data_IF_409240290590
#
_entry.id   IF_409240290590
#
_cell.length_a   1.000
_cell.length_b   1.000
_cell.length_c   1.000
_cell.angle_alpha   90.00
_cell.angle_beta   90.00
_cell.angle_gamma   90.00
#
_symmetry.space_group_name_H-M   'P 1'
#
loop_
_entity.id
_entity.type
_entity.pdbx_description
1 polymer ?
#
# COMPACT_ATOMS: atom_id res chain seq x y z
N UNK A 1 15.95 12.80 -3.36
CA UNK A 1 15.74 12.48 -4.96
C UNK A 1 14.43 13.80 -4.75
N UNK A 2 15.16 14.30 -6.54
CA UNK A 2 14.30 15.40 -6.99
C UNK A 2 12.99 14.64 -7.30
N UNK A 3 12.45 15.81 -8.20
CA UNK A 3 11.08 15.42 -9.00
C UNK A 3 11.82 14.80 -10.25
N UNK A 4 12.56 15.36 -10.85
CA UNK A 4 13.75 14.61 -11.75
C UNK A 4 13.82 13.62 -11.95
N UNK A 5 14.29 12.84 -10.56
CA UNK A 5 14.43 11.63 -10.56
C UNK A 5 12.93 10.60 -10.22
N UNK A 6 12.30 11.17 -9.62
CA UNK A 6 10.96 11.14 -9.29
C UNK A 6 10.45 10.35 -11.25
N UNK A 7 10.27 11.20 -11.52
CA UNK A 7 9.85 11.25 -13.17
C UNK A 7 10.75 9.98 -13.39
N UNK A 8 11.66 9.79 -13.70
CA UNK A 8 12.44 8.73 -14.38
C UNK A 8 12.38 7.58 -13.72
N UNK A 9 12.27 7.17 -12.72
CA UNK A 9 12.31 6.14 -11.54
C UNK A 9 10.77 5.56 -11.82
N UNK A 10 9.61 6.49 -11.79
CA UNK A 10 7.96 6.04 -11.74
C UNK A 10 7.23 6.09 -13.33
N UNK A 11 8.37 6.87 -14.12
CA UNK A 11 7.18 6.82 -15.56
C UNK A 11 6.03 7.83 -15.37
N UNK A 12 6.50 9.12 -14.85
CA UNK A 12 5.13 9.99 -14.55
C UNK A 12 5.48 11.62 -15.01
N UNK A 13 4.48 12.13 -15.51
CA UNK A 13 4.73 13.49 -15.98
C UNK A 13 5.27 14.08 -14.69
N UNK A 14 5.53 15.18 -15.24
CA UNK A 14 6.04 16.57 -14.33
C UNK A 14 5.54 16.83 -12.87
N UNK A 15 4.33 17.10 -13.38
CA UNK A 15 3.16 17.55 -12.30
C UNK A 15 3.05 16.49 -11.10
N UNK A 16 2.71 15.20 -11.71
CA UNK A 16 3.08 13.93 -10.89
C UNK A 16 3.93 14.18 -9.62
N UNK A 17 5.21 14.07 -10.30
CA UNK A 17 6.61 13.95 -9.78
C UNK A 17 6.80 15.40 -8.54
N UNK A 18 6.26 16.82 -9.08
CA UNK A 18 5.82 17.45 -7.98
C UNK A 18 5.21 16.87 -7.31
N UNK A 19 3.97 16.68 -7.50
CA UNK A 19 3.30 16.69 -6.17
C UNK A 19 3.12 14.93 -4.99
N UNK A 20 4.12 14.39 -5.79
CA UNK A 20 4.95 12.99 -5.12
C UNK A 20 6.16 13.28 -4.05
N UNK A 21 6.73 14.49 -4.74
CA UNK A 21 7.94 15.45 -3.79
C UNK A 21 7.52 15.82 -2.73
N UNK A 22 6.50 16.96 -3.19
CA UNK A 22 5.90 17.29 -1.40
C UNK A 22 5.61 16.41 -0.94
N UNK A 23 4.83 15.58 -0.68
CA UNK A 23 4.08 14.28 -0.51
C UNK A 23 5.42 13.60 0.49
N UNK A 24 6.19 13.48 -0.11
CA UNK A 24 7.69 12.62 0.66
C UNK A 24 8.09 13.99 1.58
N UNK A 25 8.37 15.01 1.02
CA UNK A 25 9.03 15.94 2.24
C UNK A 25 8.04 16.72 3.28
N UNK A 26 6.56 16.08 3.26
CA UNK A 26 5.51 16.29 4.17
C UNK A 26 5.83 14.89 4.48
N UNK A 27 6.01 14.08 4.64
CA UNK A 27 5.91 12.54 5.66
C UNK A 27 6.47 12.57 6.96
N UNK A 28 5.67 12.25 8.03
CA UNK A 28 5.95 11.55 8.99
C UNK A 28 4.88 10.68 9.39
N UNK A 29 6.13 10.30 11.00
CA UNK A 29 5.23 8.96 11.56
C UNK A 29 3.72 9.36 12.02
N UNK A 30 3.51 10.44 11.91
CA UNK A 30 1.92 10.72 12.76
C UNK A 30 0.85 10.74 11.74
N UNK A 31 0.27 9.71 12.19
CA UNK A 31 -1.38 9.79 11.10
C UNK A 31 -2.38 10.15 11.96
N UNK A 32 -2.73 11.19 11.47
CA UNK A 32 -4.40 11.93 11.36
C UNK A 32 -5.23 11.71 10.71
N UNK A 33 -6.33 12.18 11.24
CA UNK A 33 -7.54 12.38 9.99
C UNK A 33 -7.76 12.99 9.13
N UNK A 34 -6.84 14.01 9.19
CA UNK A 34 -6.36 15.50 8.48
C UNK A 34 -5.07 14.95 7.42
N UNK A 35 -4.25 13.98 7.95
CA UNK A 35 -3.55 13.74 7.04
C UNK A 35 -3.51 12.25 6.15
N UNK A 36 -4.02 10.99 7.13
CA UNK A 36 -4.19 9.77 6.31
C UNK A 36 -5.30 9.54 6.72
N UNK A 37 -5.77 8.34 5.94
CA UNK A 37 -6.97 7.74 5.78
C UNK A 37 -7.15 6.41 6.00
N UNK A 38 -7.89 5.30 5.60
CA UNK A 38 -7.94 4.17 5.91
C UNK A 38 -7.66 3.18 4.46
N UNK A 39 -6.64 2.53 4.56
CA UNK A 39 -6.18 2.06 2.86
C UNK A 39 -7.38 1.93 2.20
N UNK A 40 -8.16 0.89 2.58
CA UNK A 40 -9.37 0.52 1.71
C UNK A 40 -10.39 1.85 0.73
N UNK A 41 -10.33 3.01 1.32
CA UNK A 41 -10.97 3.95 1.07
C UNK A 41 -10.03 5.08 0.11
N UNK A 42 -8.39 4.17 0.11
CA UNK A 42 -7.50 5.26 -0.08
C UNK A 42 -6.61 5.23 -1.53
N UNK A 43 -6.87 3.82 -1.83
CA UNK A 43 -6.90 3.55 -2.93
C UNK A 43 -7.73 3.44 -4.17
N UNK A 44 -6.99 3.20 -5.27
CA UNK A 44 -7.90 3.38 -6.71
C UNK A 44 -7.78 2.64 -7.53
N UNK A 45 -8.29 2.22 -8.38
CA UNK A 45 -8.39 1.44 -10.18
C UNK A 45 -9.35 0.00 -9.94
N UNK A 46 -9.20 -0.38 -11.15
CA UNK A 46 -10.50 -1.26 -11.42
C UNK A 46 -11.11 -2.42 -10.32
N UNK A 47 -10.03 -2.95 -9.39
CA UNK A 47 -10.28 -4.06 -8.30
C UNK A 47 -10.86 -2.93 -7.14
N UNK A 48 -10.60 -1.99 -7.00
CA UNK A 48 -11.14 -1.01 -6.00
C UNK A 48 -12.41 -0.41 -6.13
N UNK A 49 -13.02 -0.23 -7.28
CA UNK A 49 -13.97 -0.06 -8.42
C UNK A 49 -14.56 -0.87 -8.56
N UNK A 50 -14.04 -2.12 -8.43
CA UNK A 50 -15.32 -3.92 -8.09
C UNK A 50 -15.39 -3.76 -6.64
N UNK A 51 -14.65 -3.35 -5.91
CA UNK A 51 -14.70 -3.99 -4.05
C UNK A 51 -15.92 -3.07 -4.01
N UNK A 52 -15.95 -1.83 -4.27
CA UNK A 52 -16.94 -0.82 -3.82
C UNK A 52 -17.08 -0.58 -2.40
N UNK A 53 -15.74 -0.53 -1.71
CA UNK A 53 -15.84 -0.27 -0.29
C UNK A 53 -16.43 0.83 0.56
N UNK A 54 -17.27 1.82 0.14
CA UNK A 54 -18.31 2.93 0.16
C UNK A 54 -19.45 1.99 0.25
N UNK A 55 -20.25 0.91 -0.13
CA UNK A 55 -21.09 0.15 -0.36
C UNK A 55 -21.18 -0.32 0.57
N UNK A 56 -20.19 -0.94 1.36
CA UNK A 56 -20.25 -2.17 2.57
C UNK A 56 -20.45 -1.51 4.01
N UNK A 57 -21.22 -2.31 4.40
CA UNK A 57 -21.79 -2.04 6.11
C UNK A 57 -20.79 -2.42 6.80
N UNK A 58 -20.64 -1.72 8.47
CA UNK A 58 -20.02 -2.05 9.27
C UNK A 58 -19.69 -3.61 9.41
N UNK A 59 -20.30 -4.42 9.32
CA UNK A 59 -20.11 -5.91 9.30
C UNK A 59 -19.07 -6.17 8.33
N UNK A 60 -19.19 -5.91 6.94
CA UNK A 60 -18.45 -6.40 5.72
C UNK A 60 -17.30 -6.02 6.27
N UNK A 61 -17.31 -4.44 6.73
CA UNK A 61 -15.83 -3.76 6.75
C UNK A 61 -15.05 -4.63 7.90
N UNK A 62 -16.06 -5.11 9.04
CA UNK A 62 -15.20 -5.65 10.15
C UNK A 62 -14.79 -7.19 9.61
N UNK A 63 -15.42 -7.67 8.53
CA UNK A 63 -15.32 -9.16 8.18
C UNK A 63 -14.42 -8.89 7.08
N UNK A 64 -13.83 -7.87 6.09
CA UNK A 64 -13.10 -7.38 5.50
C UNK A 64 -11.48 -7.24 6.23
N UNK A 65 -11.40 -6.44 7.18
CA UNK A 65 -10.37 -5.96 8.12
C UNK A 65 -9.68 -7.72 8.87
N UNK A 66 -10.75 -8.21 8.62
CA UNK A 66 -10.11 -9.82 9.32
C UNK A 66 -9.35 -10.51 7.95
N UNK A 67 -9.80 -10.51 7.00
CA UNK A 67 -9.83 -11.53 5.86
C UNK A 67 -9.54 -11.17 4.50
N UNK A 68 -9.27 -9.63 4.34
CA UNK A 68 -8.59 -9.06 3.55
C UNK A 68 -6.96 -8.22 3.90
N UNK A 69 -6.17 -8.07 2.88
CA UNK A 69 -4.65 -7.93 2.94
C UNK A 69 -4.89 -6.80 1.68
N UNK A 70 -4.02 -5.65 1.59
CA UNK A 70 -3.41 -5.24 0.83
C UNK A 70 -2.12 -4.91 0.53
N UNK A 71 -1.65 -5.47 -0.93
CA UNK A 71 -0.52 -5.43 -1.26
C UNK A 71 -0.08 -4.17 -1.60
N UNK A 72 1.11 -3.61 -0.86
CA UNK A 72 1.91 -1.72 -0.97
C UNK A 72 3.41 -1.56 -1.15
N UNK A 73 3.53 -1.58 -2.75
CA UNK A 73 4.86 -1.19 -2.57
C UNK A 73 5.71 -0.48 -1.33
N UNK A 74 4.90 0.47 -0.52
CA UNK A 74 5.73 1.59 0.18
C UNK A 74 5.09 0.66 1.75
N UNK A 75 4.19 0.31 1.95
CA UNK A 75 3.92 -0.22 3.35
C UNK A 75 3.89 -1.87 3.48
N UNK A 76 4.29 -2.33 2.59
CA UNK A 76 4.09 -3.79 2.34
C UNK A 76 2.84 -4.65 2.59
N UNK A 77 2.34 -4.72 3.74
CA UNK A 77 1.01 -5.15 3.92
C UNK A 77 0.55 -4.81 4.58
N UNK A 78 -0.70 -4.16 4.28
CA UNK A 78 -1.76 -3.73 5.13
C UNK A 78 -3.50 -4.29 5.33
N UNK A 79 -3.93 -4.11 5.99
CA UNK A 79 -4.86 -4.33 6.40
C UNK A 79 -6.06 -3.18 5.99
N UNK A 80 -7.32 -3.20 5.73
CA UNK A 80 -8.31 -2.19 5.20
C UNK A 80 -8.81 -1.02 5.96
N UNK A 81 -8.54 -1.22 7.50
CA UNK A 81 -8.87 -0.08 8.13
C UNK A 81 -7.30 0.77 8.68
N UNK A 82 -6.07 0.08 8.25
CA UNK A 82 -4.91 0.77 8.06
C UNK A 82 -4.83 1.67 7.77
N UNK A 83 -4.11 3.39 8.27
CA UNK A 83 -4.31 4.53 8.48
C UNK A 83 -3.08 4.11 7.31
N UNK A 84 -3.00 5.03 6.11
CA UNK A 84 -1.95 5.52 5.03
C UNK A 84 -2.04 6.85 4.23
N UNK A 85 -0.58 7.43 4.26
CA UNK A 85 -0.38 8.71 3.69
C UNK A 85 -0.59 8.15 2.09
N UNK A 86 -0.89 9.66 1.56
CA UNK A 86 -1.16 9.26 0.23
C UNK A 86 0.27 9.37 -0.54
N UNK A 87 0.76 8.19 -1.44
CA UNK A 87 1.75 7.97 -2.16
C UNK A 87 1.87 7.22 -3.71
N UNK A 88 2.75 7.13 -3.90
CA UNK A 88 2.99 6.67 -5.24
C UNK A 88 4.36 5.98 -5.72
N UNK A 89 3.90 4.58 -5.41
CA UNK A 89 5.41 3.51 -5.39
C UNK A 89 4.12 2.52 -5.90
N UNK A 90 4.49 1.74 -6.69
CA UNK A 90 4.18 0.25 -7.47
C UNK A 90 5.09 -0.58 -6.97
N UNK A 91 5.45 -1.48 -6.61
CA UNK A 91 5.80 -3.13 -6.64
C UNK A 91 6.58 -3.46 -7.59
N UNK A 92 6.34 -3.42 -8.47
CA UNK A 92 7.15 -3.21 -10.08
C UNK A 92 8.57 -1.38 -9.91
N UNK A 93 8.17 -1.30 -9.40
CA UNK A 93 8.95 0.27 -9.76
C UNK A 93 10.52 -0.69 -9.57
N UNK A 94 11.95 -0.25 -10.16
CA UNK A 94 12.85 -0.70 -9.83
C UNK A 94 13.60 0.43 -9.58
N UNK A 95 13.42 0.42 -8.01
CA UNK A 95 13.88 1.41 -7.42
C UNK A 95 14.84 0.28 -6.24
N UNK A 96 16.41 1.00 -6.46
CA UNK A 96 17.98 0.79 -6.08
C UNK A 96 17.52 0.86 -4.46
N UNK A 97 17.83 -0.09 -3.63
CA UNK A 97 17.51 0.50 -2.00
C UNK A 97 18.72 -0.62 -1.81
N UNK A 98 18.95 -0.53 -0.39
CA UNK A 98 19.86 -1.37 0.96
C UNK A 98 19.76 -2.76 0.54
N UNK A 99 18.54 -3.27 0.36
CA UNK A 99 18.26 -4.75 0.26
C UNK A 99 18.45 -5.08 -1.41
N UNK A 100 18.77 -4.43 -2.33
CA UNK A 100 18.65 -5.05 -3.76
C UNK A 100 18.21 -3.88 -4.75
N UNK A 101 17.91 -4.48 -5.62
CA UNK A 101 18.03 -3.22 -7.31
C UNK A 101 16.17 -2.96 -7.46
N UNK A 102 15.34 -3.73 -6.44
CA UNK A 102 13.82 -3.13 -6.36
C UNK A 102 12.89 -3.78 -5.19
N UNK A 103 11.75 -3.29 -5.34
CA UNK A 103 11.11 -3.35 -3.97
C UNK A 103 10.94 -4.93 -4.05
N UNK A 104 10.48 -5.54 -4.81
CA UNK A 104 10.78 -7.27 -4.48
C UNK A 104 11.60 -8.05 -3.78
N UNK A 105 12.92 -7.47 -3.95
CA UNK A 105 14.09 -7.39 -2.64
C UNK A 105 14.52 -6.98 -2.13
N UNK A 106 13.50 -6.50 -1.99
CA UNK A 106 13.78 -5.27 -0.32
C UNK A 106 12.38 -6.30 0.42
N UNK A 107 11.66 -6.86 0.05
CA UNK A 107 10.43 -7.00 1.07
C UNK A 107 10.98 -8.72 1.34
N UNK A 108 11.54 -9.20 -0.28
CA UNK A 108 12.00 -10.86 -0.10
C UNK A 108 10.80 -11.51 0.66
N UNK A 109 11.04 -12.52 1.12
CA UNK A 109 9.93 -13.21 2.14
C UNK A 109 9.20 -12.86 3.03
N UNK A 110 9.77 -11.38 3.38
CA UNK A 110 9.08 -11.19 4.69
C UNK A 110 7.57 -11.13 4.67
N UNK A 111 7.24 -10.68 3.41
CA UNK A 111 5.85 -10.27 3.31
C UNK A 111 5.04 -11.77 3.46
N UNK A 112 5.30 -13.13 2.44
CA UNK A 112 4.64 -14.58 3.05
C UNK A 112 5.19 -14.83 4.25
N UNK A 113 5.76 -14.27 5.04
CA UNK A 113 6.09 -14.86 6.37
C UNK A 113 4.92 -14.14 7.20
N UNK A 114 4.64 -12.88 6.86
CA UNK A 114 3.97 -11.81 7.53
C UNK A 114 2.07 -12.60 7.51
N UNK A 115 2.36 -12.82 6.45
CA UNK A 115 0.84 -13.74 5.93
C UNK A 115 1.04 -15.03 6.50
N UNK A 116 1.69 -15.76 6.18
CA UNK A 116 1.84 -17.02 7.45
C UNK A 116 1.59 -17.06 8.34
N UNK A 117 1.99 -15.93 9.47
CA UNK A 117 2.03 -15.95 10.94
C UNK A 117 0.26 -15.43 11.01
N UNK A 118 0.11 -14.31 10.12
CA UNK A 118 -1.36 -14.07 10.31
C UNK A 118 -2.74 -15.40 9.92
N UNK A 119 -2.07 -16.31 9.11
CA UNK A 119 -3.17 -17.58 9.08
C UNK A 119 -3.17 -18.39 9.92
N UNK A 120 -1.81 -18.12 10.83
CA UNK A 120 -2.17 -19.67 12.42
C UNK A 120 -3.40 -19.17 13.05
N UNK A 121 -4.04 -17.98 12.88
CA UNK A 121 -5.31 -18.08 13.51
C UNK A 121 -6.44 -18.07 13.10
N UNK A 122 -6.37 -17.99 11.55
CA UNK A 122 -7.18 -18.73 10.79
C UNK A 122 -7.74 -20.31 11.18
N UNK A 123 -9.01 -20.58 10.94
CA UNK A 123 -9.40 -22.01 10.99
C UNK A 123 -8.82 -22.67 9.18
N UNK A 124 -9.39 -21.84 8.08
CA UNK A 124 -8.90 -22.41 7.14
C UNK A 124 -7.68 -21.54 6.68
N UNK A 125 -7.00 -21.94 6.52
CA UNK A 125 -4.96 -21.83 5.58
C UNK A 125 -4.74 -21.27 4.51
N UNK A 126 -6.48 -20.78 3.54
CA UNK A 126 -6.39 -20.62 2.40
C UNK A 126 -6.27 -19.24 1.75
N UNK A 127 -5.24 -18.68 1.26
CA UNK A 127 -5.28 -17.24 0.33
C UNK A 127 -5.59 -17.72 -1.10
N UNK A 128 -6.45 -16.42 -1.61
CA UNK A 128 -6.95 -16.13 -2.63
C UNK A 128 -6.35 -14.79 -3.15
N UNK A 129 -5.79 -15.35 -4.30
CA UNK A 129 -5.15 -14.04 -5.08
C UNK A 129 -5.39 -13.60 -6.34
#
# INVERSE_FOLDING_TARGET
MEPKDLMSLMGISENLALLNWERIQNWNKSFKPNNSRESVFSFMGDTYTGLDATSLNKADIQFSQKHTRILSGLYGILRPLDLIKPYRLEMGTRMKNEKGDNLYEYWNDSLAKFLNHELRNHKEKTIIN
#
